data_IF_386355852027
#
_entry.id   IF_386355852027
#
_cell.length_a   1.000
_cell.length_b   1.000
_cell.length_c   1.000
_cell.angle_alpha   90.00
_cell.angle_beta   90.00
_cell.angle_gamma   90.00
#
_symmetry.space_group_name_H-M   'P 1'
#
loop_
_entity.id
_entity.type
_entity.pdbx_description
1 polymer ?
#
# COMPACT_ATOMS: atom_id res chain seq x y z
N UNK A 1 -66.58 2.29 22.29
CA UNK A 1 -65.71 2.75 23.59
C UNK A 1 -64.32 2.78 23.48
N UNK A 2 -63.95 4.33 23.79
CA UNK A 2 -62.56 5.14 23.81
C UNK A 2 -61.57 4.31 22.54
N UNK A 3 -61.18 5.78 22.02
CA UNK A 3 -60.78 6.70 21.70
C UNK A 3 -59.29 7.02 22.59
N UNK A 4 -58.33 6.52 22.09
CA UNK A 4 -57.27 7.54 22.24
C UNK A 4 -56.38 8.02 21.04
N UNK A 5 -55.98 9.07 20.12
CA UNK A 5 -55.66 10.68 20.94
C UNK A 5 -54.70 11.08 19.95
N UNK A 6 -54.79 12.16 19.15
CA UNK A 6 -53.49 12.62 18.63
C UNK A 6 -52.57 13.07 19.49
N UNK A 7 -51.42 12.72 18.91
CA UNK A 7 -49.86 13.66 19.29
C UNK A 7 -48.44 13.73 18.54
N UNK A 8 -47.91 14.26 17.79
CA UNK A 8 -47.74 15.82 17.84
C UNK A 8 -46.49 15.83 16.78
N UNK A 9 -46.80 16.45 15.86
CA UNK A 9 -45.69 16.43 14.85
C UNK A 9 -44.33 16.88 15.09
N UNK A 10 -43.26 16.55 14.63
CA UNK A 10 -41.78 16.69 14.88
C UNK A 10 -41.35 16.91 13.44
N UNK A 11 -41.28 18.11 13.26
CA UNK A 11 -40.45 18.11 11.45
C UNK A 11 -38.90 18.48 11.65
N UNK A 12 -38.38 17.53 11.96
CA UNK A 12 -37.05 17.44 11.61
C UNK A 12 -36.41 18.14 10.04
N UNK A 13 -35.99 19.07 10.12
CA UNK A 13 -35.20 19.42 9.02
C UNK A 13 -33.87 19.26 8.98
N UNK A 14 -33.86 18.32 8.34
CA UNK A 14 -32.11 17.65 7.51
C UNK A 14 -31.22 18.20 6.95
N UNK A 15 -30.91 19.84 7.34
CA UNK A 15 -30.04 20.45 6.42
C UNK A 15 -28.87 19.71 6.07
N UNK A 16 -28.97 18.76 4.68
CA UNK A 16 -28.00 18.22 4.17
C UNK A 16 -27.11 19.50 3.93
N UNK A 17 -25.93 19.68 4.56
CA UNK A 17 -24.75 20.64 3.97
C UNK A 17 -24.18 19.55 2.74
N UNK A 18 -24.13 20.13 1.91
CA UNK A 18 -23.22 19.92 0.42
C UNK A 18 -21.24 19.70 1.04
N UNK A 19 -21.00 18.82 1.28
CA UNK A 19 -19.55 19.21 1.90
C UNK A 19 -18.40 18.84 0.12
N UNK A 20 -18.50 19.61 0.05
CA UNK A 20 -17.07 19.72 -1.31
C UNK A 20 -16.19 19.05 -0.67
N UNK A 21 -16.65 17.76 -1.23
CA UNK A 21 -14.94 16.95 -1.03
C UNK A 21 -13.84 17.81 -2.38
N UNK A 22 -13.18 18.91 -1.66
CA UNK A 22 -11.65 19.19 -2.27
C UNK A 22 -10.50 17.96 -2.15
N UNK A 23 -11.00 17.39 -3.66
CA UNK A 23 -9.82 16.10 -4.02
C UNK A 23 -8.56 16.91 -4.04
N UNK A 24 -7.75 16.82 -2.72
CA UNK A 24 -6.65 17.30 -2.78
C UNK A 24 -5.46 16.38 -3.65
N UNK A 25 -5.56 17.25 -4.62
CA UNK A 25 -4.31 16.51 -5.74
C UNK A 25 -3.09 16.66 -4.76
N UNK A 26 -2.32 15.37 -4.55
CA UNK A 26 -1.66 14.70 -3.93
C UNK A 26 -0.58 14.90 -4.55
N UNK A 27 -0.09 16.10 -5.34
CA UNK A 27 1.36 16.01 -5.15
C UNK A 27 2.32 15.53 -4.65
N UNK A 28 3.41 13.92 -4.81
CA UNK A 28 4.02 13.60 -3.72
C UNK A 28 5.01 14.13 -3.23
N UNK A 29 4.99 14.74 -2.07
CA UNK A 29 6.62 15.92 -1.86
C UNK A 29 7.65 14.68 -1.98
N UNK A 30 8.42 15.65 -2.79
CA UNK A 30 10.04 15.15 -3.17
C UNK A 30 10.62 14.03 -1.81
N UNK A 31 11.06 13.25 -1.80
CA UNK A 31 11.49 11.91 -1.20
C UNK A 31 12.63 12.78 -0.32
N UNK A 32 13.89 13.41 -1.25
CA UNK A 32 14.68 14.15 -1.32
C UNK A 32 14.35 15.99 -1.40
N UNK A 33 15.38 17.11 -0.81
CA UNK A 33 14.72 18.34 -1.07
C UNK A 33 16.33 19.30 -1.08
N UNK A 34 16.91 18.58 -0.18
CA UNK A 34 18.51 19.52 -0.38
C UNK A 34 19.77 18.90 -0.63
N UNK A 35 20.51 19.06 -1.20
CA UNK A 35 21.79 18.88 -1.42
C UNK A 35 22.57 18.15 -0.16
N UNK A 36 22.43 16.65 -0.09
CA UNK A 36 23.18 16.12 0.77
C UNK A 36 21.94 14.89 1.61
N UNK A 37 20.85 15.58 1.48
CA UNK A 37 19.58 14.82 2.10
C UNK A 37 19.91 13.32 1.90
N UNK A 38 19.18 12.65 2.91
CA UNK A 38 19.58 11.02 2.64
C UNK A 38 18.13 10.72 3.08
N UNK A 39 17.50 10.39 2.75
CA UNK A 39 16.10 9.48 2.68
C UNK A 39 15.94 7.76 2.69
N UNK A 40 15.16 7.42 3.78
CA UNK A 40 15.05 5.98 3.24
C UNK A 40 13.90 6.04 2.51
N UNK A 41 13.77 4.92 1.64
CA UNK A 41 12.87 4.60 0.52
C UNK A 41 12.14 4.02 1.85
N UNK A 42 10.44 4.52 1.85
CA UNK A 42 9.45 4.23 2.98
C UNK A 42 8.91 2.62 3.11
N UNK A 43 8.76 2.03 1.87
CA UNK A 43 8.32 0.75 1.70
C UNK A 43 8.47 0.23 0.01
N UNK A 44 7.63 -0.66 -0.10
CA UNK A 44 7.68 -1.45 -1.21
C UNK A 44 6.74 -2.01 -1.74
N UNK A 45 6.10 -2.66 -2.41
CA UNK A 45 5.24 -3.09 -3.31
C UNK A 45 6.11 -4.06 -3.87
N UNK A 46 5.49 -5.57 -3.38
CA UNK A 46 6.10 -7.10 -3.38
C UNK A 46 4.98 -7.90 -4.44
N UNK A 47 6.10 -8.49 -5.60
CA UNK A 47 5.46 -9.50 -5.81
C UNK A 47 6.31 -10.31 -6.55
N UNK A 48 5.89 -11.81 -7.09
CA UNK A 48 6.85 -12.49 -7.52
C UNK A 48 6.96 -12.67 -8.92
N UNK A 49 7.72 -12.55 -9.59
CA UNK A 49 7.42 -12.70 -11.17
C UNK A 49 7.13 -13.67 -11.68
N UNK A 50 6.59 -14.75 -11.26
CA UNK A 50 5.91 -15.69 -11.86
C UNK A 50 4.44 -15.07 -11.93
N UNK A 51 3.92 -14.08 -11.54
CA UNK A 51 3.02 -13.40 -11.24
C UNK A 51 2.65 -12.27 -11.90
N UNK A 52 4.26 -11.79 -12.94
CA UNK A 52 4.33 -10.16 -13.19
C UNK A 52 4.10 -10.91 -15.10
N UNK A 53 3.75 -10.27 -15.50
CA UNK A 53 3.94 -10.65 -17.45
C UNK A 53 4.98 -9.42 -18.09
N UNK A 54 4.74 -8.33 -17.63
CA UNK A 54 5.46 -7.23 -18.18
C UNK A 54 6.96 -7.47 -17.95
N UNK A 55 8.31 -7.29 -18.75
CA UNK A 55 9.07 -6.80 -18.71
C UNK A 55 10.00 -5.44 -17.66
N UNK A 56 11.22 -5.92 -17.26
CA UNK A 56 11.48 -5.27 -15.44
C UNK A 56 11.92 -3.40 -15.82
N UNK A 57 12.07 -3.35 -17.28
CA UNK A 57 12.97 -1.97 -17.80
C UNK A 57 10.82 -1.36 -17.67
N UNK A 58 9.86 -2.26 -18.33
CA UNK A 58 8.56 -1.62 -18.58
C UNK A 58 7.78 -1.33 -17.27
N UNK A 59 8.28 -2.08 -15.81
CA UNK A 59 7.65 -2.36 -14.56
C UNK A 59 8.81 -0.98 -13.93
N UNK A 60 10.21 -0.90 -13.93
CA UNK A 60 10.10 0.60 -13.55
C UNK A 60 10.06 1.94 -14.09
N UNK A 61 9.06 1.93 -14.99
CA UNK A 61 8.47 3.28 -15.43
C UNK A 61 8.04 4.23 -14.31
N UNK A 62 7.64 5.35 -14.48
CA UNK A 62 6.55 6.19 -13.40
C UNK A 62 5.20 5.31 -13.97
N UNK A 63 3.63 5.66 -13.08
CA UNK A 63 2.92 5.52 -13.27
C UNK A 63 2.39 4.17 -13.38
N UNK A 64 2.95 2.81 -13.28
CA UNK A 64 2.90 1.75 -13.43
C UNK A 64 1.76 0.98 -12.03
N UNK A 65 0.68 0.68 -12.63
CA UNK A 65 -0.56 -0.20 -11.61
C UNK A 65 0.19 -0.76 -10.96
N UNK A 66 0.45 -0.74 -9.45
CA UNK A 66 1.41 -1.89 -8.58
C UNK A 66 0.05 -2.39 -7.66
N UNK A 67 -1.04 -1.60 -7.59
CA UNK A 67 -2.13 -1.62 -6.30
C UNK A 67 -2.92 -3.22 -5.69
N UNK A 68 -2.53 -4.07 -6.48
CA UNK A 68 -2.59 -5.57 -6.65
C UNK A 68 -1.53 -6.08 -5.79
N UNK A 69 -0.39 -5.55 -5.55
CA UNK A 69 0.68 -6.03 -5.10
C UNK A 69 0.84 -5.82 -3.58
N UNK A 70 1.84 -6.74 -3.03
CA UNK A 70 1.85 -6.59 -1.68
C UNK A 70 2.70 -5.45 -1.05
N UNK A 71 2.12 -4.51 -0.03
CA UNK A 71 2.33 -3.26 0.68
C UNK A 71 3.27 -3.69 1.88
N UNK A 72 4.77 -3.17 2.00
CA UNK A 72 5.27 -4.00 2.75
C UNK A 72 6.52 -2.91 3.72
N UNK A 73 6.83 -3.00 4.37
CA UNK A 73 7.81 -1.99 5.36
C UNK A 73 9.06 -1.22 4.38
N UNK A 74 9.61 -0.60 4.56
CA UNK A 74 11.01 -0.02 4.15
C UNK A 74 12.26 -1.20 4.24
N UNK A 75 12.70 -2.65 5.38
CA UNK A 75 12.91 -3.46 5.69
C UNK A 75 12.48 -4.37 6.02
N UNK A 76 12.53 -5.81 5.33
CA UNK A 76 11.76 -6.91 5.66
C UNK A 76 12.33 -8.16 4.58
N UNK A 77 12.41 -9.33 4.86
CA UNK A 77 12.17 -10.07 3.84
C UNK A 77 11.21 -10.53 3.14
N UNK A 78 11.30 -11.29 2.11
CA UNK A 78 9.44 -11.67 1.13
C UNK A 78 9.13 -12.24 1.95
N UNK A 79 8.87 -13.04 2.98
CA UNK A 79 8.82 -14.22 3.98
C UNK A 79 7.97 -13.08 4.76
N UNK A 80 8.88 -12.40 5.63
CA UNK A 80 8.18 -10.84 6.66
C UNK A 80 7.28 -10.16 5.64
N UNK A 81 7.18 -9.61 4.36
CA UNK A 81 6.06 -9.07 4.09
C UNK A 81 4.62 -9.97 3.41
N UNK A 82 4.79 -11.16 3.43
CA UNK A 82 3.80 -12.11 3.32
C UNK A 82 3.28 -12.05 4.60
N UNK A 83 4.12 -12.30 5.79
CA UNK A 83 3.25 -12.05 7.11
C UNK A 83 2.53 -10.54 7.23
N UNK A 84 2.73 -10.08 7.07
CA UNK A 84 2.33 -8.30 6.96
C UNK A 84 1.23 -8.33 6.54
N UNK A 85 1.09 -9.02 5.22
CA UNK A 85 0.55 -9.11 3.96
C UNK A 85 -1.12 -10.44 4.77
N UNK A 86 -1.29 -11.29 5.75
CA UNK A 86 -1.69 -12.27 6.07
C UNK A 86 -1.88 -13.23 4.97
N UNK A 87 -1.09 -13.62 4.21
CA UNK A 87 -0.99 -14.55 3.65
C UNK A 87 -0.35 -15.72 4.60
N UNK A 88 0.76 -15.81 5.24
CA UNK A 88 1.01 -16.68 6.45
C UNK A 88 0.54 -15.81 7.56
N UNK A 89 0.13 -16.77 8.84
CA UNK A 89 -0.18 -16.69 10.13
C UNK A 89 1.21 -16.75 10.59
N UNK A 90 1.60 -15.85 11.36
CA UNK A 90 2.66 -15.77 12.08
C UNK A 90 3.10 -16.75 13.85
N UNK A 91 2.14 -16.67 14.09
CA UNK A 91 1.80 -17.58 15.78
C UNK A 91 1.85 -19.22 14.98
N UNK A 92 1.12 -19.50 13.57
CA UNK A 92 1.27 -20.60 13.41
C UNK A 92 2.88 -20.95 13.17
N UNK A 93 3.42 -20.07 11.90
CA UNK A 93 4.03 -20.45 11.46
C UNK A 93 5.85 -20.79 12.11
N UNK A 94 5.60 -20.05 13.91
CA UNK A 94 6.27 -20.25 14.72
C UNK A 94 6.50 -21.43 15.75
N UNK A 95 4.90 -22.09 15.73
CA UNK A 95 5.06 -22.94 16.26
C UNK A 95 5.43 -24.26 16.14
N UNK A 96 6.50 -24.68 16.55
CA UNK A 96 7.20 -26.05 16.85
C UNK A 96 7.79 -26.04 15.24
N UNK A 97 7.45 -27.13 14.56
CA UNK A 97 8.03 -27.41 12.94
C UNK A 97 7.30 -26.92 12.01
N UNK A 98 6.08 -26.24 12.20
CA UNK A 98 4.92 -25.83 11.25
C UNK A 98 5.03 -25.30 9.90
N UNK A 99 6.42 -24.20 10.56
CA UNK A 99 6.72 -24.24 9.23
C UNK A 99 7.58 -24.52 7.89
N UNK A 100 7.45 -25.91 8.35
CA UNK A 100 8.09 -26.92 7.30
C UNK A 100 6.78 -27.55 6.60
N UNK A 101 5.83 -27.55 6.87
CA UNK A 101 4.70 -28.07 6.31
C UNK A 101 3.19 -26.81 5.69
N UNK A 102 3.85 -25.66 6.27
CA UNK A 102 2.47 -25.06 5.84
C UNK A 102 3.12 -23.87 4.90
N UNK A 103 4.44 -23.73 4.90
CA UNK A 103 5.52 -22.52 4.28
C UNK A 103 5.33 -23.58 2.42
N UNK A 104 4.97 -23.07 1.52
CA UNK A 104 5.22 -23.59 0.18
C UNK A 104 6.31 -23.19 -0.06
N UNK A 105 7.54 -23.92 -0.42
CA UNK A 105 9.11 -23.03 -0.84
C UNK A 105 9.21 -23.09 -2.33
N UNK A 106 8.25 -23.41 -3.08
CA UNK A 106 8.16 -23.15 -4.64
C UNK A 106 8.33 -21.59 -4.96
N UNK A 107 7.28 -20.61 -3.72
CA UNK A 107 7.29 -19.75 -3.80
C UNK A 107 8.25 -18.49 -4.01
N UNK A 108 9.48 -19.68 -3.47
CA UNK A 108 10.67 -18.32 -3.20
C UNK A 108 11.73 -19.29 -4.46
N UNK A 109 11.35 -20.21 -5.22
CA UNK A 109 12.06 -20.45 -6.18
C UNK A 109 12.68 -19.52 -7.40
N UNK A 110 11.52 -18.42 -7.15
CA UNK A 110 11.65 -17.38 -8.81
C UNK A 110 11.67 -16.26 -7.98
N UNK A 111 12.76 -15.08 -8.41
CA UNK A 111 12.62 -13.77 -8.34
C UNK A 111 11.41 -12.66 -7.84
N UNK A 112 11.95 -12.58 -7.14
CA UNK A 112 10.50 -11.28 -6.41
C UNK A 112 10.96 -9.83 -6.75
N UNK A 113 10.07 -9.06 -6.95
CA UNK A 113 9.67 -7.78 -7.42
C UNK A 113 9.87 -6.81 -6.30
N UNK A 114 10.65 -5.58 -6.13
CA UNK A 114 10.54 -4.59 -4.87
C UNK A 114 10.24 -3.24 -6.02
N UNK A 115 9.38 -2.96 -5.49
CA UNK A 115 9.00 -1.40 -6.73
C UNK A 115 8.42 -0.49 -5.61
N UNK A 116 9.01 0.55 -5.75
CA UNK A 116 8.32 2.22 -5.14
C UNK A 116 8.47 2.99 -6.11
N UNK A 117 7.25 3.98 -6.23
CA UNK A 117 7.26 5.29 -6.69
C UNK A 117 7.65 6.37 -5.86
N UNK A 118 8.52 7.52 -6.26
CA UNK A 118 8.74 8.23 -5.34
C UNK A 118 9.26 9.61 -6.22
N UNK A 119 8.88 10.80 -5.84
CA UNK A 119 9.07 12.27 -6.73
C UNK A 119 10.40 12.38 -6.40
N UNK A 120 11.28 12.99 -7.09
CA UNK A 120 12.58 13.72 -6.84
C UNK A 120 12.24 15.08 -7.69
N UNK A 121 12.77 16.10 -7.42
CA UNK A 121 12.72 17.59 -7.86
C UNK A 121 13.96 18.20 -7.75
N UNK A 122 14.79 17.81 -8.81
CA UNK A 122 16.35 18.25 -8.87
C UNK A 122 15.90 19.89 -9.41
N UNK A 123 17.35 20.59 -9.24
CA UNK A 123 17.16 21.98 -9.70
C UNK A 123 17.42 22.11 -10.98
N UNK A 124 17.89 22.99 -11.91
CA UNK A 124 18.50 22.87 -13.58
C UNK A 124 20.01 22.63 -13.02
N UNK A 125 19.85 21.63 -13.85
CA UNK A 125 21.78 21.20 -13.76
C UNK A 125 21.87 20.16 -12.88
N UNK A 126 21.02 19.93 -11.07
CA UNK A 126 21.51 19.33 -10.32
C UNK A 126 20.99 18.03 -10.65
N UNK A 127 22.08 16.51 -10.61
CA UNK A 127 21.09 15.00 -10.38
C UNK A 127 21.47 14.63 -9.33
N UNK A 128 20.12 14.03 -8.59
CA UNK A 128 20.49 12.99 -7.38
C UNK A 128 21.20 11.90 -7.80
N UNK A 129 22.75 11.57 -6.83
CA UNK A 129 23.94 10.43 -7.07
C UNK A 129 23.64 9.79 -6.36
#
# INVERSE_FOLDING_TARGET
MMMFKNMSKLCIALAISASVCAAASTGSEPLVALAGDIAAIPGWHLQSTTKVSEEIHVLSAPGKDVSSWYRVGARGTVMAGLIENGVYNETDLFYSDTMESIADPSLFDAPWLYREEFTLNPSTGQYFT
#
